data_IF_505162044333
#
_entry.id   IF_505162044333
#
_cell.length_a   1.000
_cell.length_b   1.000
_cell.length_c   1.000
_cell.angle_alpha   90.00
_cell.angle_beta   90.00
_cell.angle_gamma   90.00
#
_symmetry.space_group_name_H-M   'P 1'
#
loop_
_entity.id
_entity.type
_entity.pdbx_description
1 polymer ?
#
# COMPACT_ATOMS: atom_id res chain seq x y z
N UNK A 1 6.82 6.08 -24.08
CA UNK A 1 6.56 6.26 -22.34
C UNK A 1 6.48 4.86 -21.82
N UNK A 2 7.22 4.33 -20.80
CA UNK A 2 7.17 2.76 -20.73
C UNK A 2 5.84 2.83 -19.92
N UNK A 3 5.77 1.54 -20.32
CA UNK A 3 3.66 1.41 -19.55
C UNK A 3 4.39 1.42 -17.96
N UNK A 4 2.92 2.12 -17.60
CA UNK A 4 2.94 2.18 -15.86
C UNK A 4 2.74 0.44 -15.33
N UNK A 5 3.95 0.91 -14.21
CA UNK A 5 4.34 -0.38 -13.29
C UNK A 5 2.71 -0.71 -12.92
N UNK A 6 2.71 -1.67 -12.38
CA UNK A 6 1.39 -2.45 -11.66
C UNK A 6 0.94 -1.47 -10.67
N UNK A 7 1.60 -1.14 -9.83
CA UNK A 7 1.66 -0.29 -8.91
C UNK A 7 0.95 0.77 -9.61
N UNK A 8 1.51 1.51 -9.76
CA UNK A 8 1.09 2.94 -10.99
C UNK A 8 -0.35 2.65 -11.60
N UNK A 9 -0.92 1.60 -12.65
CA UNK A 9 -1.77 1.49 -12.81
C UNK A 9 -2.58 1.02 -11.69
N UNK A 10 -2.56 0.63 -10.29
CA UNK A 10 -3.75 0.42 -9.73
C UNK A 10 -4.05 2.05 -8.90
N UNK A 11 -3.10 2.51 -8.47
CA UNK A 11 -2.88 3.90 -8.04
C UNK A 11 -3.92 4.96 -9.13
N UNK A 12 -3.53 4.51 -10.34
CA UNK A 12 -4.32 5.25 -11.45
C UNK A 12 -6.03 4.98 -11.15
N UNK A 13 -6.32 3.77 -11.18
CA UNK A 13 -7.48 2.99 -11.36
C UNK A 13 -8.42 3.54 -10.33
N UNK A 14 -7.78 2.93 -9.12
CA UNK A 14 -7.86 3.77 -7.63
C UNK A 14 -8.80 5.24 -7.36
N UNK A 15 -7.41 6.16 -8.06
CA UNK A 15 -8.26 7.67 -7.85
C UNK A 15 -8.95 7.60 -8.61
N UNK A 16 -9.27 7.55 -10.35
CA UNK A 16 -10.24 7.31 -11.23
C UNK A 16 -11.59 6.82 -10.48
N UNK A 17 -11.75 5.62 -10.00
CA UNK A 17 -13.26 5.15 -9.13
C UNK A 17 -13.17 5.42 -8.18
N UNK A 18 -11.79 6.48 -7.65
CA UNK A 18 -12.63 7.29 -6.13
C UNK A 18 -13.40 8.40 -6.04
N UNK A 19 -13.39 9.08 -7.40
CA UNK A 19 -14.00 10.08 -7.43
C UNK A 19 -16.03 9.51 -8.38
N UNK A 20 -15.79 8.57 -8.99
CA UNK A 20 -16.97 8.05 -9.08
C UNK A 20 -18.05 7.11 -7.94
N UNK A 21 -17.22 6.44 -7.17
CA UNK A 21 -18.14 5.21 -6.28
C UNK A 21 -18.41 6.13 -5.24
N UNK A 22 -20.02 7.12 -5.18
CA UNK A 22 -21.07 7.38 -4.09
C UNK A 22 -21.11 5.91 -3.21
N UNK A 23 -20.81 5.82 -2.03
CA UNK A 23 -20.75 4.93 -1.01
C UNK A 23 -22.56 4.06 -0.93
N UNK A 24 -21.70 3.05 -1.25
CA UNK A 24 -22.60 1.52 -1.20
C UNK A 24 -22.39 1.30 0.31
N UNK A 25 -23.50 0.74 1.15
CA UNK A 25 -22.94 -0.41 2.21
C UNK A 25 -21.62 -1.46 2.03
N UNK A 26 -20.76 -1.21 2.91
CA UNK A 26 -19.58 -2.11 2.94
C UNK A 26 -18.55 -1.82 1.77
N UNK A 27 -18.10 -0.52 1.82
CA UNK A 27 -16.85 0.15 1.39
C UNK A 27 -16.07 0.20 2.47
N UNK A 28 -14.61 -0.14 2.37
CA UNK A 28 -13.81 -0.04 3.29
C UNK A 28 -12.42 1.00 2.93
N UNK A 29 -12.69 2.03 3.60
CA UNK A 29 -11.27 2.96 3.59
C UNK A 29 -9.78 2.89 3.41
N UNK A 30 -9.15 2.60 2.45
CA UNK A 30 -8.24 2.47 2.01
C UNK A 30 -7.13 3.86 2.41
N UNK A 31 -5.61 3.52 3.16
CA UNK A 31 -4.63 4.42 3.17
C UNK A 31 -3.60 4.22 2.27
N UNK A 32 -3.57 4.47 1.75
CA UNK A 32 -1.73 4.35 1.08
C UNK A 32 -0.76 5.40 1.08
N UNK A 33 0.27 4.80 1.66
CA UNK A 33 1.89 6.02 2.36
C UNK A 33 3.02 5.53 1.56
N UNK A 34 3.54 6.85 1.08
CA UNK A 34 4.67 6.45 0.76
C UNK A 34 5.93 6.42 1.72
N UNK A 35 6.53 5.60 1.68
CA UNK A 35 7.92 5.91 3.39
C UNK A 35 8.64 6.13 2.10
N UNK A 36 9.76 7.23 2.41
CA UNK A 36 11.11 7.46 2.21
C UNK A 36 12.02 6.46 3.02
N UNK A 37 12.26 6.08 3.29
CA UNK A 37 14.12 4.97 3.61
C UNK A 37 14.96 5.65 3.13
N UNK A 38 16.28 6.43 3.93
CA UNK A 38 17.68 6.83 3.49
C UNK A 38 18.64 5.41 4.06
N UNK A 39 19.11 5.34 3.35
CA UNK A 39 20.14 4.55 3.63
C UNK A 39 20.64 4.87 4.90
N UNK A 40 21.23 4.11 5.69
CA UNK A 40 21.85 4.31 6.58
C UNK A 40 23.18 4.57 7.00
N UNK A 41 23.24 6.38 6.63
CA UNK A 41 24.46 6.97 6.82
C UNK A 41 25.66 6.26 7.78
N UNK A 42 26.26 5.45 7.44
CA UNK A 42 27.35 4.77 7.92
C UNK A 42 29.00 6.07 7.67
N UNK A 43 28.81 6.38 8.95
CA UNK A 43 29.99 7.07 9.52
C UNK A 43 31.38 6.45 8.77
N UNK A 44 32.10 7.10 8.28
CA UNK A 44 33.43 7.10 7.64
C UNK A 44 33.20 6.60 6.04
N UNK A 45 33.55 7.38 5.10
CA UNK A 45 34.48 7.33 4.01
C UNK A 45 33.53 6.40 2.96
N UNK A 46 31.98 6.63 2.79
CA UNK A 46 31.68 6.24 1.27
C UNK A 46 32.01 7.38 0.18
N UNK A 47 32.44 7.18 -0.51
CA UNK A 47 32.82 7.85 -1.96
C UNK A 47 31.75 7.52 -2.53
N UNK A 48 30.85 7.07 -2.47
CA UNK A 48 29.68 6.14 -3.07
C UNK A 48 28.29 6.61 -2.19
N UNK A 49 27.06 7.27 -2.88
CA UNK A 49 25.75 7.49 -1.71
C UNK A 49 25.01 5.66 -2.23
N UNK A 50 24.45 5.83 -1.48
CA UNK A 50 23.98 3.95 -1.69
C UNK A 50 22.42 5.47 -2.07
N UNK A 51 21.68 4.74 -3.06
CA UNK A 51 20.51 5.08 -3.26
C UNK A 51 19.42 4.99 -2.42
N UNK A 52 18.47 6.10 -2.34
CA UNK A 52 17.44 5.63 -1.17
C UNK A 52 16.36 4.50 -1.95
N UNK A 53 16.13 3.98 -0.58
CA UNK A 53 14.23 2.76 -0.84
C UNK A 53 13.62 3.89 -0.61
N UNK A 54 12.36 3.38 -1.57
CA UNK A 54 11.08 3.92 -1.63
C UNK A 54 10.50 2.88 -1.27
N UNK A 55 9.10 2.67 -0.47
CA UNK A 55 8.34 1.78 -0.37
C UNK A 55 6.85 2.24 -0.26
N UNK A 56 5.62 1.59 -0.98
CA UNK A 56 4.51 2.05 -1.09
C UNK A 56 3.86 1.04 -0.27
N UNK A 57 3.31 1.64 0.49
CA UNK A 57 2.02 0.95 2.01
C UNK A 57 0.84 1.26 1.01
N UNK A 58 0.36 0.31 1.60
CA UNK A 58 -1.54 0.23 1.92
C UNK A 58 -1.44 -0.37 2.92
N UNK A 59 -2.66 0.43 3.91
CA UNK A 59 -3.69 -0.35 4.89
C UNK A 59 -5.37 0.22 4.74
N UNK A 60 -5.97 -0.62 5.14
CA UNK A 60 -7.07 -0.48 5.38
C UNK A 60 -8.21 -0.31 6.31
N UNK A 61 -9.07 0.46 6.98
CA UNK A 61 -9.88 0.75 7.67
C UNK A 61 -11.01 0.03 7.62
N UNK A 62 -11.62 -0.64 8.67
CA UNK A 62 -13.66 -1.18 8.31
C UNK A 62 -14.07 0.00 8.64
N UNK A 63 -15.32 0.43 8.49
CA UNK A 63 -16.22 1.36 9.15
C UNK A 63 -16.00 1.30 10.45
N UNK A 64 -16.29 2.58 11.05
CA UNK A 64 -16.74 2.69 12.53
C UNK A 64 -17.19 1.74 13.13
N UNK A 65 -18.57 1.49 12.92
CA UNK A 65 -19.64 0.20 13.09
C UNK A 65 -18.37 -0.80 13.84
N UNK A 66 -17.89 -1.23 12.58
CA UNK A 66 -17.01 -2.44 13.24
C UNK A 66 -16.54 -2.46 14.37
N UNK A 67 -15.66 -1.38 15.02
CA UNK A 67 -15.49 -1.18 16.16
C UNK A 67 -16.23 -1.25 17.62
N UNK A 68 -17.44 -1.28 17.44
CA UNK A 68 -18.31 -1.53 18.68
C UNK A 68 -18.12 -2.99 18.83
N UNK A 69 -18.07 -3.78 18.12
CA UNK A 69 -17.66 -5.30 18.01
C UNK A 69 -16.84 -5.97 17.88
N UNK A 70 -15.57 -5.32 18.49
CA UNK A 70 -14.20 -6.08 19.01
C UNK A 70 -13.75 -6.51 17.43
N UNK A 71 -14.76 -6.10 16.08
CA UNK A 71 -13.43 -6.74 15.33
C UNK A 71 -12.41 -6.01 14.83
N UNK A 72 -10.99 -6.07 14.51
CA UNK A 72 -10.20 -5.53 13.70
C UNK A 72 -10.47 -4.33 13.24
N UNK A 73 -9.85 -3.27 13.16
CA UNK A 73 -10.35 -2.30 12.60
C UNK A 73 -9.41 -1.94 11.82
N UNK A 74 -8.16 -2.08 11.49
CA UNK A 74 -6.99 -1.48 10.78
C UNK A 74 -6.56 -2.77 10.29
N UNK A 75 -6.27 -3.03 8.93
CA UNK A 75 -5.73 -4.33 8.49
C UNK A 75 -3.97 -3.72 9.17
N UNK A 76 -3.42 -5.57 8.69
CA UNK A 76 -1.63 -5.31 8.85
C UNK A 76 -1.63 -4.15 7.64
N UNK A 77 -0.60 -3.75 8.23
CA UNK A 77 0.49 -2.92 7.00
C UNK A 77 1.14 -3.50 5.55
N UNK A 78 0.41 -3.37 4.31
CA UNK A 78 1.77 -4.35 3.42
C UNK A 78 1.78 -3.61 2.51
N UNK A 79 3.37 -3.41 2.03
CA UNK A 79 4.33 -3.50 1.13
C UNK A 79 3.28 -3.47 -0.28
N UNK A 80 2.84 -2.72 -1.36
CA UNK A 80 2.39 -2.52 -2.61
C UNK A 80 3.65 -2.86 -3.61
N UNK A 81 4.35 -1.81 -3.27
CA UNK A 81 5.66 -1.71 -3.99
C UNK A 81 6.99 -1.47 -3.77
N UNK A 82 8.05 -1.39 -4.05
CA UNK A 82 9.31 -0.70 -3.64
C UNK A 82 10.24 -0.35 -4.71
N UNK A 83 10.99 0.86 -4.56
CA UNK A 83 11.80 0.83 -6.01
C UNK A 83 13.32 1.38 -4.92
N UNK A 84 14.18 0.87 -5.31
CA UNK A 84 15.25 1.46 -4.88
C UNK A 84 16.52 2.42 -5.77
N UNK A 85 16.31 3.57 -5.69
CA UNK A 85 16.65 4.58 -6.72
C UNK A 85 16.25 5.99 -6.71
N UNK A 86 16.66 7.09 -7.42
CA UNK A 86 15.92 8.16 -6.86
C UNK A 86 14.78 8.81 -7.45
N UNK A 87 14.28 9.47 -6.97
CA UNK A 87 12.63 9.83 -7.73
C UNK A 87 12.48 10.55 -9.04
N UNK A 88 13.73 11.09 -9.30
CA UNK A 88 13.88 12.03 -10.94
C UNK A 88 14.26 11.14 -11.92
N UNK A 89 15.11 9.92 -11.62
CA UNK A 89 15.57 8.99 -12.17
C UNK A 89 14.54 8.70 -13.69
N UNK A 90 14.82 8.87 -14.63
CA UNK A 90 14.40 8.03 -15.57
C UNK A 90 13.10 7.10 -15.52
N UNK A 91 13.34 5.85 -14.77
CA UNK A 91 13.31 5.05 -14.74
C UNK A 91 12.57 4.45 -13.43
N UNK A 92 11.77 5.95 -12.50
CA UNK A 92 11.22 5.73 -11.45
C UNK A 92 9.87 5.55 -11.36
N UNK A 93 9.05 4.79 -11.02
CA UNK A 93 7.51 4.59 -10.94
C UNK A 93 6.98 5.94 -10.79
N UNK A 94 5.96 6.37 -11.25
CA UNK A 94 5.58 7.52 -11.03
C UNK A 94 5.21 7.72 -9.80
N UNK A 95 4.41 6.68 -8.95
CA UNK A 95 4.38 7.28 -7.34
C UNK A 95 4.90 7.53 -6.43
N UNK A 96 6.66 7.36 -7.00
CA UNK A 96 8.10 7.97 -6.58
C UNK A 96 7.71 9.39 -6.56
N UNK A 97 7.15 10.05 -7.61
CA UNK A 97 7.48 11.36 -7.89
C UNK A 97 6.72 12.19 -7.33
N UNK A 98 5.17 11.61 -6.79
CA UNK A 98 4.15 12.44 -6.17
C UNK A 98 4.62 13.42 -4.91
N UNK A 99 4.15 14.59 -5.40
CA UNK A 99 4.23 15.07 -4.08
C UNK A 99 3.68 14.87 -2.79
N UNK A 100 2.37 14.85 -2.48
CA UNK A 100 1.39 13.79 -1.26
C UNK A 100 2.09 12.64 -1.40
N UNK A 101 2.15 12.56 -0.27
CA UNK A 101 2.80 10.75 0.29
C UNK A 101 1.50 10.46 0.84
N UNK A 102 0.58 10.85 0.97
CA UNK A 102 -0.31 9.63 1.72
C UNK A 102 -1.67 10.03 0.82
N UNK A 103 -2.16 8.94 0.46
CA UNK A 103 -3.24 8.76 -0.48
C UNK A 103 -4.61 8.35 0.58
N UNK A 104 -5.95 8.38 0.39
CA UNK A 104 -6.91 7.86 1.18
C UNK A 104 -8.15 7.74 -0.02
N UNK A 105 -8.47 6.79 -0.17
CA UNK A 105 -9.65 6.52 -1.19
C UNK A 105 -10.28 5.18 -0.33
N UNK A 106 -11.39 5.22 -1.48
CA UNK A 106 -12.51 3.77 -0.68
C UNK A 106 -12.65 3.05 -1.78
N UNK A 107 -12.61 1.76 -1.54
CA UNK A 107 -12.76 0.40 -2.49
C UNK A 107 -14.17 -0.28 -1.79
N UNK A 108 -14.34 -1.03 -2.81
CA UNK A 108 -15.57 -2.11 -2.50
C UNK A 108 -14.57 -2.66 -1.79
N UNK A 109 -15.52 -3.55 -0.62
CA UNK A 109 -14.70 -4.35 0.45
C UNK A 109 -14.39 -5.78 -0.34
N UNK A 110 -15.18 -6.20 -0.90
CA UNK A 110 -14.38 -7.58 -1.79
C UNK A 110 -13.67 -7.38 -2.50
N UNK A 111 -13.15 -5.88 -3.48
CA UNK A 111 -12.21 -5.84 -4.28
C UNK A 111 -11.34 -5.83 -3.64
N UNK A 112 -11.04 -5.19 -2.67
CA UNK A 112 -9.78 -5.01 -1.51
C UNK A 112 -9.43 -6.30 -1.33
N UNK A 113 -9.92 -6.55 -0.39
CA UNK A 113 -10.26 -8.54 0.32
C UNK A 113 -8.83 -9.25 -0.95
N UNK A 114 -9.47 -9.17 -2.03
CA UNK A 114 -9.13 -9.97 -3.24
C UNK A 114 -7.49 -9.25 -3.84
N UNK A 115 -7.50 -8.21 -3.74
CA UNK A 115 -5.93 -7.79 -4.34
C UNK A 115 -5.29 -7.56 -2.48
N UNK A 116 -5.31 -7.85 -1.32
CA UNK A 116 -5.16 -7.54 -0.04
C UNK A 116 -4.24 -9.34 0.02
N UNK A 117 -5.16 -9.71 -0.41
CA UNK A 117 -4.52 -11.34 -0.47
C UNK A 117 -3.13 -11.62 -1.19
N UNK A 118 -3.73 -10.72 -3.00
CA UNK A 118 -2.65 -11.37 -3.60
C UNK A 118 -0.78 -10.27 -3.07
N UNK A 119 -1.40 -9.17 -2.31
CA UNK A 119 -0.71 -8.51 -2.48
C UNK A 119 0.34 -9.47 -0.72
N UNK A 120 -0.33 -10.09 0.17
CA UNK A 120 -0.04 -10.89 1.07
C UNK A 120 1.00 -11.97 0.46
N UNK A 121 1.16 -12.21 -0.71
CA UNK A 121 1.84 -13.29 -1.85
C UNK A 121 2.97 -12.70 -2.29
N UNK A 122 3.07 -11.26 -1.76
CA UNK A 122 4.68 -10.39 -2.97
C UNK A 122 5.56 -10.81 -1.79
N UNK A 123 6.84 -10.69 -2.80
CA UNK A 123 8.15 -11.16 -2.57
C UNK A 123 8.36 -10.03 -0.93
N UNK A 124 7.82 -9.11 -0.97
CA UNK A 124 7.93 -7.80 -0.02
C UNK A 124 7.52 -8.11 1.74
N UNK A 125 6.62 -9.40 1.19
CA UNK A 125 5.30 -9.58 2.34
C UNK A 125 5.53 -10.86 2.95
N UNK A 126 6.23 -12.05 2.23
CA UNK A 126 6.32 -13.10 2.02
C UNK A 126 7.45 -13.38 3.42
N UNK A 127 8.44 -12.83 3.88
CA UNK A 127 9.51 -12.85 4.68
C UNK A 127 8.83 -12.49 6.13
N UNK A 128 7.42 -11.85 6.44
CA UNK A 128 7.60 -11.68 7.64
C UNK A 128 6.37 -12.84 8.37
N UNK A 129 7.20 -13.59 8.96
CA UNK A 129 6.29 -14.37 9.91
C UNK A 129 5.18 -13.94 10.36
N UNK A 130 4.36 -14.35 10.49
CA UNK A 130 2.97 -14.13 10.83
C UNK A 130 2.23 -13.27 9.75
N UNK A 131 2.35 -12.46 8.83
CA UNK A 131 1.49 -11.66 8.08
C UNK A 131 0.68 -12.01 7.28
N UNK A 132 0.62 -13.34 6.75
CA UNK A 132 0.20 -13.90 6.03
C UNK A 132 -1.05 -14.27 6.68
N UNK A 133 -1.21 -14.46 8.07
CA UNK A 133 -1.84 -15.20 8.87
C UNK A 133 -2.77 -14.14 9.29
N UNK A 134 -1.91 -13.18 9.91
CA UNK A 134 -2.85 -11.88 10.09
C UNK A 134 -3.77 -11.00 9.02
N UNK A 135 -3.16 -11.33 7.81
CA UNK A 135 -3.82 -10.71 6.81
C UNK A 135 -5.38 -11.68 6.20
N UNK A 136 -5.06 -12.78 6.69
CA UNK A 136 -6.48 -13.79 7.14
C UNK A 136 -7.19 -13.27 7.85
N UNK A 137 -6.66 -13.40 8.77
CA UNK A 137 -7.62 -13.29 9.78
C UNK A 137 -8.56 -11.55 10.15
N UNK A 138 -7.51 -10.79 9.39
CA UNK A 138 -8.18 -9.65 8.88
C UNK A 138 -9.45 -9.81 7.91
N UNK A 139 -9.23 -10.51 6.82
CA UNK A 139 -9.78 -10.72 5.92
C UNK A 139 -11.29 -11.10 6.44
N UNK A 140 -11.19 -12.51 7.64
CA UNK A 140 -12.32 -13.23 7.94
C UNK A 140 -12.98 -12.17 8.96
N UNK A 141 -12.18 -11.32 9.48
CA UNK A 141 -13.22 -10.67 10.75
C UNK A 141 -13.68 -9.33 9.79
N UNK A 142 -13.48 -8.79 8.64
CA UNK A 142 -14.07 -7.91 7.82
C UNK A 142 -14.93 -8.48 6.65
N UNK A 143 -15.29 -10.02 6.73
CA UNK A 143 -16.34 -10.29 5.88
C UNK A 143 -17.78 -10.86 6.07
N UNK A 144 -17.49 -10.85 7.53
CA UNK A 144 -19.05 -10.76 8.42
C UNK A 144 -19.58 -9.47 8.06
#
# INVERSE_FOLDING_TARGET
MPPPNHADSWLASVMLQGDLLMCEHGAIECKMEIIHEKAPETEATQIFEDPPTLTLWVTAHTSQVAKADGLVYQSPRTVVDQYIGYPDERRAPEWTRRANKIFEFQQPRATFVHIFLRLALNQWNLPAQGRLFQMHLWVQSSTV
#
